data_IF_704383010454
#
_entry.id   IF_704383010454
#
_cell.length_a   1.000
_cell.length_b   1.000
_cell.length_c   1.000
_cell.angle_alpha   90.00
_cell.angle_beta   90.00
_cell.angle_gamma   90.00
#
_symmetry.space_group_name_H-M   'P 1'
#
loop_
_entity.id
_entity.type
_entity.pdbx_description
1 polymer ?
#
# COMPACT_ATOMS: atom_id res chain seq x y z
N UNK A 1 37.72 2.34 -0.75
CA UNK A 1 35.21 2.88 -1.26
C UNK A 1 35.01 3.85 0.13
N UNK A 2 34.35 4.96 -0.74
CA UNK A 2 33.96 6.09 0.12
C UNK A 2 32.21 5.63 0.66
N UNK A 3 32.42 5.05 1.89
CA UNK A 3 30.98 4.59 2.14
C UNK A 3 30.34 5.86 2.46
N UNK A 4 29.06 6.15 1.69
CA UNK A 4 28.11 7.35 1.73
C UNK A 4 27.22 6.91 3.00
N UNK A 5 27.48 7.40 4.13
CA UNK A 5 26.61 7.14 5.50
C UNK A 5 25.64 8.14 5.30
N UNK A 6 24.04 7.67 4.64
CA UNK A 6 23.24 8.96 4.89
C UNK A 6 22.47 8.23 6.66
N UNK A 7 22.66 9.74 7.07
CA UNK A 7 22.21 9.78 8.60
C UNK A 7 21.04 10.44 8.35
N UNK A 8 20.01 9.97 8.78
CA UNK A 8 18.37 10.26 8.46
C UNK A 8 17.82 10.91 9.89
N UNK A 9 18.21 12.02 10.87
CA UNK A 9 17.77 12.60 11.45
C UNK A 9 16.53 11.93 11.29
N UNK A 10 15.67 10.82 12.26
CA UNK A 10 14.21 10.65 12.28
C UNK A 10 13.82 12.02 13.41
N UNK A 11 13.53 12.98 13.00
CA UNK A 11 12.92 14.30 13.64
C UNK A 11 11.32 13.82 13.78
N UNK A 12 11.00 13.14 15.30
CA UNK A 12 9.75 12.99 15.61
C UNK A 12 8.12 13.56 15.42
N UNK A 13 7.66 13.62 14.04
CA UNK A 13 7.17 14.24 13.67
C UNK A 13 5.26 13.66 14.77
N UNK A 14 5.40 14.66 15.38
CA UNK A 14 3.67 14.36 16.21
C UNK A 14 2.57 13.92 15.38
N UNK A 15 2.62 12.99 14.05
CA UNK A 15 1.58 12.23 13.76
C UNK A 15 0.64 11.71 14.39
N UNK A 16 -0.66 11.79 14.61
CA UNK A 16 -1.53 10.59 15.98
C UNK A 16 -1.68 9.34 14.39
N UNK A 17 -0.74 8.54 13.41
CA UNK A 17 -0.96 7.60 12.72
C UNK A 17 0.42 6.91 12.47
N UNK A 18 0.56 5.60 12.98
CA UNK A 18 1.42 4.52 12.13
C UNK A 18 1.83 4.94 10.74
N UNK A 19 3.17 4.83 10.88
CA UNK A 19 3.82 4.93 9.54
C UNK A 19 2.94 4.11 8.72
N UNK A 20 3.06 4.83 6.91
CA UNK A 20 1.82 3.90 6.08
C UNK A 20 3.38 2.94 5.02
N UNK A 21 2.64 1.66 5.08
CA UNK A 21 3.73 0.62 4.46
C UNK A 21 3.58 0.49 2.84
N UNK A 22 4.20 1.55 2.28
CA UNK A 22 4.35 1.43 0.80
C UNK A 22 5.63 0.33 0.10
N UNK A 23 6.21 -0.22 -0.06
CA UNK A 23 6.97 -1.40 -0.14
C UNK A 23 6.75 -2.82 0.18
N UNK A 24 6.24 -3.41 -0.69
CA UNK A 24 6.10 -5.07 -1.08
C UNK A 24 7.61 -6.11 -0.38
N UNK A 25 7.02 -6.68 0.60
CA UNK A 25 8.65 -6.81 1.20
C UNK A 25 8.33 -8.98 1.29
N UNK A 26 9.44 -9.37 1.12
CA UNK A 26 9.28 -10.80 0.73
C UNK A 26 10.04 -11.26 2.40
N UNK A 27 9.58 -12.41 3.06
CA UNK A 27 10.38 -12.51 3.96
C UNK A 27 11.80 -13.12 4.05
N UNK A 28 12.47 -13.31 4.99
CA UNK A 28 13.79 -13.65 4.64
C UNK A 28 13.98 -15.42 4.33
N UNK A 29 14.60 -16.09 3.76
CA UNK A 29 14.93 -17.32 3.15
C UNK A 29 14.96 -18.02 5.00
N UNK A 30 14.28 -19.09 5.50
CA UNK A 30 14.05 -19.66 6.44
C UNK A 30 15.86 -20.52 6.26
N UNK A 31 16.37 -20.24 7.84
CA UNK A 31 18.18 -20.33 7.98
C UNK A 31 18.71 -19.66 7.63
N UNK A 32 18.39 -18.03 7.80
CA UNK A 32 19.11 -16.64 7.56
C UNK A 32 20.03 -16.46 8.85
N UNK A 33 19.09 -16.78 9.97
CA UNK A 33 19.37 -16.08 11.27
C UNK A 33 19.93 -17.36 11.90
N UNK A 34 21.28 -17.42 12.41
CA UNK A 34 21.61 -18.09 13.99
C UNK A 34 20.96 -17.62 15.10
N UNK A 35 19.93 -18.91 15.15
CA UNK A 35 18.85 -18.14 16.21
C UNK A 35 19.10 -17.93 17.77
N UNK A 36 19.40 -16.91 18.23
CA UNK A 36 20.00 -16.36 19.70
C UNK A 36 18.36 -16.38 20.41
N UNK A 37 18.61 -15.84 21.89
CA UNK A 37 17.62 -15.38 22.75
C UNK A 37 16.81 -14.16 21.84
N UNK A 38 16.13 -14.00 22.56
CA UNK A 38 14.69 -12.55 22.52
C UNK A 38 15.18 -11.41 22.61
N UNK A 39 15.38 -11.46 24.30
CA UNK A 39 15.55 -10.16 24.95
C UNK A 39 16.79 -10.39 25.66
N UNK A 40 17.47 -9.18 26.45
CA UNK A 40 17.66 -8.98 27.59
C UNK A 40 17.44 -7.41 28.34
N UNK A 41 17.02 -7.46 29.86
CA UNK A 41 16.70 -6.58 30.70
C UNK A 41 17.24 -6.82 32.06
N UNK A 42 18.26 -5.70 31.84
CA UNK A 42 19.07 -5.33 32.84
C UNK A 42 18.19 -4.52 34.02
N UNK A 43 17.35 -4.32 34.16
CA UNK A 43 16.45 -3.52 34.85
C UNK A 43 15.09 -4.18 35.07
N UNK A 44 14.84 -4.96 35.02
CA UNK A 44 14.09 -6.19 35.62
C UNK A 44 12.48 -5.60 35.06
N UNK A 45 12.35 -5.60 33.79
CA UNK A 45 10.77 -4.42 33.32
C UNK A 45 10.10 -6.07 33.04
N UNK A 46 10.81 -7.41 32.63
CA UNK A 46 9.74 -8.20 32.17
C UNK A 46 9.77 -9.67 33.09
N UNK A 47 8.63 -9.48 33.91
CA UNK A 47 7.83 -10.55 34.60
C UNK A 47 7.77 -11.79 33.46
N UNK A 48 6.39 -11.29 32.74
CA UNK A 48 5.71 -12.57 32.10
C UNK A 48 6.67 -12.87 30.53
N UNK A 49 7.80 -13.43 30.69
CA UNK A 49 8.61 -14.09 29.28
C UNK A 49 7.59 -14.13 28.27
N UNK A 50 7.04 -15.02 28.70
CA UNK A 50 5.99 -15.93 27.76
C UNK A 50 5.19 -14.64 26.59
N UNK A 51 4.54 -13.91 27.24
CA UNK A 51 3.75 -12.86 26.71
C UNK A 51 4.87 -11.78 25.53
N UNK A 52 6.02 -11.50 26.36
CA UNK A 52 6.85 -10.69 25.64
C UNK A 52 7.66 -11.84 23.86
N UNK A 53 7.84 -12.67 24.61
CA UNK A 53 8.59 -13.56 23.17
C UNK A 53 7.56 -14.24 22.61
N UNK A 54 5.78 -14.05 23.03
CA UNK A 54 5.32 -14.32 21.83
C UNK A 54 4.94 -13.80 20.11
N UNK A 55 5.13 -12.31 20.62
CA UNK A 55 5.23 -11.20 19.56
C UNK A 55 6.42 -11.19 18.90
N UNK A 56 7.56 -11.43 19.95
CA UNK A 56 9.19 -10.99 18.89
C UNK A 56 9.41 -12.64 18.23
N UNK A 57 8.60 -13.68 18.95
CA UNK A 57 8.43 -15.10 17.70
C UNK A 57 7.71 -14.19 16.54
N UNK A 58 6.34 -14.06 16.34
CA UNK A 58 5.31 -13.95 15.52
C UNK A 58 6.51 -12.88 14.63
N UNK A 59 6.64 -12.05 14.92
CA UNK A 59 7.57 -11.05 14.28
C UNK A 59 8.60 -11.96 13.08
N UNK A 60 9.53 -12.48 14.06
CA UNK A 60 10.29 -13.55 13.67
C UNK A 60 9.97 -14.89 12.68
N UNK A 61 8.43 -15.33 12.75
CA UNK A 61 8.15 -15.89 12.06
C UNK A 61 7.60 -15.54 10.45
N UNK A 62 6.90 -14.27 10.84
CA UNK A 62 6.37 -13.05 8.97
C UNK A 62 7.28 -12.69 8.62
N UNK A 63 8.42 -11.60 9.40
CA UNK A 63 9.37 -11.43 8.33
C UNK A 63 11.08 -12.33 7.94
N UNK A 64 10.63 -13.13 8.54
CA UNK A 64 12.64 -14.19 8.62
C UNK A 64 13.22 -13.07 9.52
N UNK A 65 13.02 -12.19 9.93
CA UNK A 65 14.36 -11.52 10.72
C UNK A 65 14.18 -11.33 12.57
N UNK A 66 14.89 -12.32 13.00
CA UNK A 66 15.02 -12.21 14.36
C UNK A 66 15.20 -11.18 15.10
N UNK A 67 14.27 -10.75 15.87
CA UNK A 67 13.64 -9.53 16.83
C UNK A 67 15.01 -9.47 17.98
N UNK A 68 16.10 -8.75 18.69
CA UNK A 68 16.16 -8.91 19.71
C UNK A 68 16.18 -7.76 20.72
N UNK A 69 15.34 -7.56 22.11
CA UNK A 69 15.28 -6.73 22.66
C UNK A 69 15.90 -6.16 23.82
N UNK A 70 16.62 -5.41 23.79
CA UNK A 70 17.74 -4.89 24.74
C UNK A 70 16.80 -4.09 25.41
N UNK A 71 16.90 -3.90 26.59
CA UNK A 71 16.10 -3.17 28.09
C UNK A 71 17.28 -2.73 28.87
N UNK A 72 17.65 -1.24 28.89
CA UNK A 72 18.72 -0.70 30.13
C UNK A 72 18.21 0.36 30.20
N UNK A 73 19.14 0.86 31.54
CA UNK A 73 18.66 2.36 32.03
C UNK A 73 20.04 3.01 32.12
N UNK A 74 21.17 2.46 31.30
CA UNK A 74 22.67 3.06 31.28
C UNK A 74 23.22 2.61 29.88
N UNK A 75 24.01 3.56 29.71
CA UNK A 75 24.62 3.53 28.07
C UNK A 75 26.10 4.01 28.41
N UNK A 76 27.10 3.32 28.52
CA UNK A 76 28.67 3.15 28.79
C UNK A 76 28.57 3.81 30.25
N UNK A 77 27.68 3.18 31.08
CA UNK A 77 28.09 4.11 32.50
C UNK A 77 27.37 5.27 32.68
N UNK A 78 26.89 5.85 31.97
CA UNK A 78 25.74 6.93 31.79
C UNK A 78 24.07 6.73 32.07
N UNK A 79 23.49 7.50 32.96
CA UNK A 79 22.03 7.59 32.79
C UNK A 79 21.45 8.70 31.87
N UNK A 80 22.27 9.56 31.59
CA UNK A 80 21.95 10.87 30.71
C UNK A 80 22.68 10.72 29.44
N UNK A 81 22.83 9.81 28.30
CA UNK A 81 23.29 9.66 27.01
C UNK A 81 22.63 10.63 26.28
N UNK A 82 23.55 11.28 25.23
CA UNK A 82 22.73 11.55 24.12
C UNK A 82 22.04 10.62 23.06
N UNK A 83 21.84 10.83 22.19
CA UNK A 83 20.98 10.11 20.81
C UNK A 83 22.07 9.18 20.15
N UNK A 84 23.01 10.22 19.80
CA UNK A 84 24.75 9.53 19.21
C UNK A 84 25.30 8.46 19.74
N UNK A 85 25.24 9.20 21.37
CA UNK A 85 25.50 7.74 21.89
C UNK A 85 24.99 6.67 21.95
N UNK A 86 23.52 6.60 22.40
CA UNK A 86 22.86 5.69 22.25
C UNK A 86 22.90 4.54 21.27
N UNK A 87 23.08 5.59 19.80
CA UNK A 87 23.48 5.10 18.77
C UNK A 87 24.17 4.03 18.33
N UNK A 88 25.44 4.74 18.92
CA UNK A 88 27.13 4.26 18.79
C UNK A 88 26.88 2.74 19.39
N UNK A 89 26.51 2.83 20.68
CA UNK A 89 26.26 1.71 21.91
C UNK A 89 25.30 0.05 21.05
N UNK A 90 24.18 0.84 20.30
CA UNK A 90 23.43 -0.25 19.92
C UNK A 90 24.25 -0.82 18.28
N UNK A 91 24.68 0.10 17.51
CA UNK A 91 26.07 -0.48 16.73
C UNK A 91 26.73 -1.50 17.20
N UNK A 92 27.86 -1.17 18.53
CA UNK A 92 28.37 -1.68 19.30
C UNK A 92 27.83 -3.06 19.48
N UNK A 93 27.02 -2.85 20.40
CA UNK A 93 26.14 -3.92 20.80
C UNK A 93 25.62 -5.12 19.94
N UNK A 94 25.18 -5.01 18.59
CA UNK A 94 24.37 -5.44 17.97
C UNK A 94 25.89 -6.33 17.38
N UNK A 95 27.21 -6.12 16.70
CA UNK A 95 28.01 -7.01 16.62
C UNK A 95 28.49 -7.53 17.62
N UNK A 96 28.19 -7.75 18.93
CA UNK A 96 28.29 -8.71 19.99
C UNK A 96 27.64 -9.47 20.59
N UNK A 97 26.12 -9.34 19.87
CA UNK A 97 25.56 -10.37 20.66
C UNK A 97 25.17 -10.62 19.00
N UNK A 98 25.18 -10.42 17.79
CA UNK A 98 25.10 -11.53 16.57
C UNK A 98 26.84 -11.83 15.78
N UNK A 99 26.39 -12.93 15.21
CA UNK A 99 27.54 -13.06 14.41
C UNK A 99 26.79 -13.20 12.39
N UNK A 100 25.51 -13.25 12.32
CA UNK A 100 24.88 -13.11 11.39
C UNK A 100 24.32 -11.33 11.40
N UNK A 101 23.71 -11.46 9.49
CA UNK A 101 23.40 -9.96 9.49
C UNK A 101 22.05 -10.24 9.12
N UNK A 102 20.99 -11.16 9.89
CA UNK A 102 19.55 -11.30 9.88
C UNK A 102 18.77 -10.76 11.18
N UNK A 103 19.56 -10.21 12.07
CA UNK A 103 18.98 -9.76 13.42
C UNK A 103 18.41 -8.54 13.21
N UNK A 104 17.41 -7.88 13.96
CA UNK A 104 17.21 -6.65 14.00
C UNK A 104 17.19 -6.46 16.12
N UNK A 105 17.76 -5.55 16.22
CA UNK A 105 18.06 -5.11 17.92
C UNK A 105 17.49 -3.89 17.91
N UNK A 106 16.51 -3.95 18.74
CA UNK A 106 15.76 -2.61 19.38
C UNK A 106 16.61 -2.40 21.19
N UNK A 107 17.22 -1.56 21.09
CA UNK A 107 17.97 -0.75 22.12
C UNK A 107 16.78 0.27 22.84
N UNK A 108 16.48 -0.35 24.09
CA UNK A 108 15.18 0.54 24.51
C UNK A 108 15.90 0.97 25.85
N UNK A 109 15.59 2.14 25.93
CA UNK A 109 16.56 3.45 27.32
C UNK A 109 15.72 3.67 28.07
N UNK A 110 15.75 3.28 29.24
CA UNK A 110 14.97 4.73 30.23
C UNK A 110 15.27 4.24 31.90
N UNK A 111 15.87 5.41 32.41
CA UNK A 111 16.56 5.77 33.72
C UNK A 111 14.98 6.54 34.44
N UNK A 112 14.69 7.38 33.62
CA UNK A 112 13.13 8.25 34.67
C UNK A 112 12.04 7.80 33.91
N UNK A 113 11.49 7.57 34.25
CA UNK A 113 10.04 7.01 34.26
C UNK A 113 9.25 8.01 33.05
N UNK A 114 8.36 7.10 32.18
CA UNK A 114 7.82 8.17 31.18
C UNK A 114 8.61 8.67 30.04
N UNK A 115 9.98 8.56 29.89
CA UNK A 115 11.29 9.16 29.65
C UNK A 115 11.98 8.32 28.43
N UNK A 116 11.52 7.51 27.93
CA UNK A 116 12.42 6.49 27.18
C UNK A 116 13.19 7.37 26.19
N UNK A 117 14.39 6.52 25.87
CA UNK A 117 15.28 6.58 24.13
C UNK A 117 15.40 5.33 23.62
N UNK A 118 14.88 5.39 22.14
CA UNK A 118 15.66 4.20 21.66
C UNK A 118 16.57 4.04 20.03
N UNK A 119 16.57 2.95 20.09
CA UNK A 119 17.36 2.92 18.74
C UNK A 119 17.52 1.50 18.15
N UNK A 120 17.18 1.28 16.97
CA UNK A 120 17.38 0.18 16.25
C UNK A 120 18.51 0.12 15.41
N UNK A 121 18.99 -1.12 15.59
CA UNK A 121 19.84 -1.83 14.25
C UNK A 121 19.64 -3.20 13.59
N UNK A 122 19.19 -2.92 12.40
CA UNK A 122 19.11 -4.30 11.67
C UNK A 122 20.85 -4.33 10.91
N UNK A 123 21.15 -5.83 10.52
CA UNK A 123 21.90 -6.41 9.63
C UNK A 123 21.52 -6.44 8.41
N UNK A 124 22.47 -6.00 7.57
CA UNK A 124 22.54 -6.12 5.99
C UNK A 124 21.78 -6.91 5.56
N UNK A 125 21.07 -8.20 6.06
CA UNK A 125 20.51 -9.14 5.08
C UNK A 125 18.95 -8.62 5.69
N UNK A 126 18.96 -8.40 7.19
CA UNK A 126 17.20 -8.30 7.73
C UNK A 126 16.71 -6.54 6.86
N UNK A 127 17.81 -5.95 6.55
CA UNK A 127 17.75 -4.59 5.61
C UNK A 127 16.54 -4.72 4.21
N UNK A 128 16.49 -5.70 3.61
CA UNK A 128 15.84 -6.41 2.58
C UNK A 128 13.98 -6.30 3.29
N UNK A 129 14.04 -6.48 4.55
CA UNK A 129 12.86 -6.59 5.04
C UNK A 129 12.47 -5.21 5.99
N UNK A 130 13.27 -5.27 6.93
CA UNK A 130 13.18 -4.22 7.91
C UNK A 130 13.96 -2.92 7.39
N UNK A 131 13.75 -2.15 6.11
CA UNK A 131 14.43 -1.32 5.96
C UNK A 131 13.89 -0.03 6.46
N UNK A 132 14.29 1.59 6.13
CA UNK A 132 13.81 2.50 7.31
C UNK A 132 12.41 2.93 7.26
N UNK A 133 11.40 2.42 6.35
CA UNK A 133 9.88 2.65 6.68
C UNK A 133 9.58 1.81 7.13
N UNK A 134 10.15 0.09 7.36
CA UNK A 134 9.53 -0.52 8.01
C UNK A 134 10.39 -0.28 9.47
N UNK A 135 11.29 -0.11 10.00
CA UNK A 135 11.61 0.83 10.89
C UNK A 135 10.98 1.82 11.79
N UNK A 136 10.55 2.43 10.94
CA UNK A 136 9.61 3.50 11.68
C UNK A 136 8.44 3.20 11.77
N UNK A 137 7.77 2.08 11.12
CA UNK A 137 6.29 1.23 11.27
C UNK A 137 6.66 0.62 12.77
N UNK A 138 7.83 0.40 12.98
CA UNK A 138 8.07 -0.38 14.27
C UNK A 138 8.28 0.65 15.62
N UNK A 139 8.82 1.93 15.29
CA UNK A 139 9.26 2.44 15.87
C UNK A 139 7.49 3.76 16.57
N UNK A 140 6.92 3.92 15.60
CA UNK A 140 5.49 4.21 15.59
C UNK A 140 4.60 3.20 16.60
N UNK A 141 4.59 2.00 16.65
CA UNK A 141 3.98 1.08 17.70
C UNK A 141 4.64 1.22 18.49
N UNK A 142 5.78 1.01 18.94
CA UNK A 142 6.75 1.10 20.41
C UNK A 142 5.84 2.51 20.93
N UNK A 143 6.52 4.01 20.19
CA UNK A 143 5.69 4.83 20.75
C UNK A 143 4.26 4.50 21.35
N UNK A 144 3.23 4.53 20.49
CA UNK A 144 1.83 4.18 20.41
C UNK A 144 1.47 3.26 21.68
N UNK A 145 2.37 1.97 21.71
CA UNK A 145 2.20 0.79 23.08
C UNK A 145 2.56 1.47 24.42
N UNK A 146 3.90 2.40 24.05
CA UNK A 146 4.59 2.71 24.72
C UNK A 146 3.42 3.82 25.75
N UNK A 147 2.58 4.51 25.80
CA UNK A 147 1.52 5.62 26.65
C UNK A 147 0.80 4.81 26.32
N UNK A 148 0.03 2.80 26.27
CA UNK A 148 -0.91 3.10 26.41
C UNK A 148 -0.99 2.29 27.94
N UNK A 149 -1.58 3.16 28.85
CA UNK A 149 -1.88 2.45 30.53
C UNK A 149 -2.43 0.99 30.55
N UNK A 150 -2.92 0.51 29.63
CA UNK A 150 -3.57 -1.03 29.66
C UNK A 150 -2.89 -1.95 29.28
N UNK A 151 -1.82 -1.47 28.93
CA UNK A 151 -0.37 -3.01 28.79
C UNK A 151 0.58 -3.22 30.18
N UNK A 152 0.49 -4.21 30.27
CA UNK A 152 2.19 -4.48 30.66
C UNK A 152 3.01 -4.39 29.87
N UNK A 153 4.41 -4.13 30.45
CA UNK A 153 5.79 -3.76 29.77
C UNK A 153 6.07 -5.00 28.44
N UNK A 154 5.75 -6.18 29.27
CA UNK A 154 5.72 -7.24 27.78
C UNK A 154 4.80 -7.13 26.77
N UNK A 155 3.45 -6.94 27.22
CA UNK A 155 2.58 -6.42 26.36
C UNK A 155 2.64 -5.23 25.15
N UNK A 156 3.49 -4.18 25.66
CA UNK A 156 3.78 -3.15 25.44
C UNK A 156 4.71 -3.40 24.26
N UNK A 157 5.91 -3.97 24.48
CA UNK A 157 7.01 -4.82 23.14
C UNK A 157 6.29 -5.86 22.39
N UNK A 158 5.57 -6.71 23.14
CA UNK A 158 4.81 -7.65 22.17
C UNK A 158 4.01 -7.27 21.23
N UNK A 159 3.27 -6.26 21.81
CA UNK A 159 1.95 -5.86 20.44
C UNK A 159 2.64 -4.73 19.16
N UNK A 160 3.79 -4.50 19.62
CA UNK A 160 4.20 -3.25 19.13
C UNK A 160 5.17 -4.24 17.83
N UNK A 161 6.06 -5.79 18.25
CA UNK A 161 6.45 -6.35 17.07
C UNK A 161 5.62 -6.68 16.92
N UNK A 162 4.60 -7.22 16.53
CA UNK A 162 3.42 -7.88 16.29
C UNK A 162 2.64 -7.24 15.23
N UNK A 163 1.87 -6.21 15.48
CA UNK A 163 1.51 -5.33 15.02
C UNK A 163 2.38 -4.78 13.45
N UNK A 164 3.62 -4.72 14.02
CA UNK A 164 4.58 -4.17 13.60
C UNK A 164 4.86 -5.19 12.18
N UNK A 165 4.88 -6.07 12.32
CA UNK A 165 5.67 -7.11 11.16
C UNK A 165 4.13 -7.76 10.66
N UNK A 166 2.92 -7.58 10.82
CA UNK A 166 1.61 -7.14 10.36
C UNK A 166 1.93 -5.82 9.17
N UNK A 167 1.95 -4.90 9.53
CA UNK A 167 2.08 -3.68 9.11
C UNK A 167 3.18 -3.46 8.11
N UNK A 168 3.96 -4.06 8.35
CA UNK A 168 5.24 -4.19 7.33
C UNK A 168 5.21 -4.69 6.38
N UNK A 169 4.86 -6.35 6.37
CA UNK A 169 4.82 -7.06 5.38
C UNK A 169 3.71 -6.76 4.54
N UNK A 170 2.77 -5.74 5.19
CA UNK A 170 1.53 -5.43 4.02
C UNK A 170 1.36 -4.43 3.14
N UNK A 171 1.50 -4.34 1.99
CA UNK A 171 1.27 -2.86 1.42
C UNK A 171 -0.14 -1.84 1.39
N UNK A 172 0.29 -0.84 1.70
CA UNK A 172 -0.59 0.08 2.37
C UNK A 172 -1.76 0.78 1.07
N UNK A 173 -2.73 -0.30 0.37
CA UNK A 173 -3.18 0.33 -0.58
C UNK A 173 -4.29 1.83 -0.08
N UNK A 174 -3.88 2.83 -1.59
CA UNK A 174 -4.63 4.21 -1.32
C UNK A 174 -6.55 3.79 -1.34
N UNK A 175 -7.81 4.38 -0.48
CA UNK A 175 -8.62 4.14 -0.62
C UNK A 175 -9.24 4.87 -2.00
N UNK A 176 -7.95 5.81 -2.48
CA UNK A 176 -8.86 6.27 -3.87
C UNK A 176 -8.84 5.48 -4.99
N UNK A 177 -8.10 4.74 -5.10
CA UNK A 177 -8.24 3.34 -6.11
C UNK A 177 -9.61 2.82 -6.29
N UNK A 178 -10.27 2.65 -5.09
CA UNK A 178 -11.48 2.09 -4.81
C UNK A 178 -12.53 3.13 -5.46
N UNK A 179 -12.35 4.18 -4.87
CA UNK A 179 -13.19 5.25 -5.47
C UNK A 179 -13.07 5.68 -6.59
N UNK A 180 -12.23 5.60 -6.95
CA UNK A 180 -12.12 5.42 -9.18
C UNK A 180 -13.09 4.82 -9.30
N UNK A 181 -11.79 3.09 -8.72
CA UNK A 181 -12.91 1.85 -10.10
C UNK A 181 -14.19 2.23 -9.78
N UNK A 182 -15.08 2.78 -8.52
CA UNK A 182 -16.45 2.93 -8.74
C UNK A 182 -17.19 3.81 -9.79
N UNK A 183 -16.45 5.17 -9.36
CA UNK A 183 -17.04 6.24 -10.69
C UNK A 183 -16.40 5.52 -11.97
N UNK A 184 -15.69 4.92 -12.29
CA UNK A 184 -15.26 4.17 -13.55
C UNK A 184 -16.28 3.64 -13.93
N UNK A 185 -16.65 2.59 -13.51
CA UNK A 185 -17.95 1.53 -13.52
C UNK A 185 -18.99 2.62 -13.61
N UNK A 186 -19.70 3.34 -12.97
CA UNK A 186 -20.49 4.52 -12.87
C UNK A 186 -20.51 4.87 -14.71
N UNK A 187 -19.49 5.96 -14.71
CA UNK A 187 -19.25 6.82 -16.47
C UNK A 187 -19.56 5.25 -17.18
N UNK A 188 -19.45 4.70 -17.16
CA UNK A 188 -19.45 3.14 -18.26
C UNK A 188 -21.29 2.92 -17.83
N UNK A 189 -21.39 2.64 -17.31
CA UNK A 189 -23.26 2.22 -17.06
C UNK A 189 -23.89 3.60 -17.69
N UNK A 190 -23.47 4.57 -17.00
CA UNK A 190 -23.77 5.55 -18.15
C UNK A 190 -23.93 6.12 -19.26
N UNK A 191 -22.82 5.57 -19.75
CA UNK A 191 -22.58 5.40 -21.47
C UNK A 191 -23.13 4.54 -22.31
N UNK A 192 -23.57 3.29 -21.73
CA UNK A 192 -23.86 1.89 -22.26
C UNK A 192 -25.80 2.53 -22.16
N UNK A 193 -26.50 3.02 -21.29
CA UNK A 193 -27.43 4.07 -21.35
C UNK A 193 -27.58 5.01 -22.42
N UNK A 194 -26.99 5.73 -22.06
CA UNK A 194 -27.05 7.06 -23.15
C UNK A 194 -27.37 6.06 -24.73
N UNK A 195 -26.37 5.61 -24.91
CA UNK A 195 -26.22 4.87 -26.22
C UNK A 195 -27.34 3.79 -26.48
N UNK A 196 -27.70 3.29 -25.38
CA UNK A 196 -29.12 2.62 -25.70
C UNK A 196 -30.31 3.07 -25.78
N UNK A 197 -29.92 3.94 -25.05
CA UNK A 197 -31.87 5.17 -25.38
C UNK A 197 -31.30 6.12 -26.65
N UNK A 198 -30.72 6.37 -26.87
CA UNK A 198 -30.03 6.86 -28.22
C UNK A 198 -30.83 5.81 -29.57
N UNK A 199 -30.29 4.53 -29.64
CA UNK A 199 -30.14 3.52 -30.36
C UNK A 199 -32.04 3.71 -30.33
N UNK A 200 -32.43 3.70 -29.01
CA UNK A 200 -34.25 3.15 -29.13
C UNK A 200 -35.09 4.75 -29.79
N UNK A 201 -34.80 5.59 -29.24
CA UNK A 201 -34.76 6.84 -30.30
C UNK A 201 -34.78 6.88 -31.45
N UNK A 202 -34.10 6.00 -32.03
CA UNK A 202 -33.63 6.06 -33.60
C UNK A 202 -34.52 5.26 -34.34
N UNK A 203 -34.84 3.95 -33.79
CA UNK A 203 -35.80 2.99 -34.32
C UNK A 203 -37.19 3.07 -34.12
N UNK A 204 -37.62 4.32 -33.36
CA UNK A 204 -38.52 4.81 -33.20
C UNK A 204 -39.02 6.03 -34.27
N UNK A 205 -38.10 6.65 -34.49
CA UNK A 205 -38.27 7.63 -35.53
C UNK A 205 -38.23 7.14 -37.02
N UNK A 206 -37.42 5.95 -37.25
CA UNK A 206 -37.55 5.34 -38.67
C UNK A 206 -39.37 4.47 -38.26
N UNK A 207 -39.24 4.19 -37.48
CA UNK A 207 -40.81 3.24 -37.64
C UNK A 207 -42.38 4.43 -37.87
N UNK A 208 -41.78 5.80 -37.29
CA UNK A 208 -42.55 7.20 -37.83
C UNK A 208 -42.49 7.12 -39.40
N UNK A 209 -41.49 7.30 -39.69
CA UNK A 209 -41.21 8.10 -41.04
C UNK A 209 -41.60 6.69 -41.90
N UNK A 210 -41.47 5.20 -41.43
CA UNK A 210 -41.92 4.29 -42.46
C UNK A 210 -43.17 3.89 -42.23
N UNK A 211 -44.07 4.66 -41.57
CA UNK A 211 -45.65 4.75 -41.14
C UNK A 211 -45.78 6.05 -41.84
N UNK A 212 -45.24 6.66 -42.16
CA UNK A 212 -45.60 8.11 -43.07
C UNK A 212 -45.74 7.90 -44.15
N UNK A 213 -43.88 6.95 -45.11
CA UNK A 213 -44.27 6.25 -47.04
C UNK A 213 -44.91 5.62 -46.76
N UNK A 214 -45.83 4.62 -45.57
CA UNK A 214 -46.60 3.79 -46.18
C UNK A 214 -48.24 4.49 -46.06
N UNK A 215 -48.62 5.58 -45.48
CA UNK A 215 -49.93 5.89 -45.60
C UNK A 215 -49.77 7.09 -46.41
N UNK A 216 -48.71 7.56 -47.02
CA UNK A 216 -48.54 8.64 -48.16
C UNK A 216 -48.99 8.01 -49.78
N UNK A 217 -50.38 8.88 -50.06
CA UNK A 217 -51.12 8.38 -51.04
C UNK A 217 -50.10 8.09 -52.32
N UNK A 218 -50.11 6.83 -53.14
CA UNK A 218 -49.74 6.68 -54.33
C UNK A 218 -49.78 7.91 -55.19
N UNK A 219 -50.71 8.95 -55.22
CA UNK A 219 -50.45 9.69 -56.29
C UNK A 219 -49.48 10.58 -56.24
N UNK A 220 -49.02 10.54 -55.01
CA UNK A 220 -47.46 11.83 -54.98
C UNK A 220 -46.20 11.12 -55.69
N UNK A 221 -46.06 9.73 -55.97
CA UNK A 221 -45.08 8.97 -56.72
C UNK A 221 -45.08 9.19 -58.06
N UNK A 222 -46.64 9.43 -58.33
CA UNK A 222 -47.30 8.89 -59.45
C UNK A 222 -46.17 10.03 -60.32
N UNK A 223 -46.34 11.32 -59.60
CA UNK A 223 -47.04 12.64 -60.55
C UNK A 223 -45.78 13.66 -61.07
N UNK A 224 -44.62 13.15 -60.32
CA UNK A 224 -43.24 13.75 -60.46
C UNK A 224 -42.04 12.72 -60.92
N UNK A 225 -41.70 12.03 -60.30
CA UNK A 225 -40.70 11.34 -60.70
C UNK A 225 -40.93 10.08 -61.98
N UNK A 226 -42.06 9.87 -61.70
CA UNK A 226 -41.98 8.65 -62.44
C UNK A 226 -42.72 9.26 -64.31
N UNK A 227 -43.50 10.67 -64.39
CA UNK A 227 -43.65 10.92 -65.39
C UNK A 227 -42.49 11.67 -66.29
N UNK A 228 -41.31 11.86 -65.36
CA UNK A 228 -39.97 12.79 -65.90
C UNK A 228 -39.17 11.63 -66.34
N UNK A 229 -39.19 10.27 -65.92
CA UNK A 229 -38.34 9.06 -66.27
C UNK A 229 -39.14 8.54 -66.99
N UNK A 230 -40.48 8.62 -67.58
CA UNK A 230 -41.25 7.82 -68.40
C UNK A 230 -40.76 8.99 -69.85
N UNK A 231 -40.62 10.58 -69.80
CA UNK A 231 -40.71 11.27 -70.91
C UNK A 231 -38.98 11.27 -71.34
N UNK A 232 -38.30 10.74 -70.88
CA UNK A 232 -37.07 10.04 -70.88
C UNK A 232 -36.49 8.92 -71.86
N UNK A 233 -37.42 8.47 -71.74
CA UNK A 233 -37.60 6.90 -72.49
C UNK A 233 -38.76 6.73 -73.19
N UNK A 234 -39.39 7.82 -73.87
CA UNK A 234 -40.47 7.46 -74.66
C UNK A 234 -40.52 8.93 -75.94
N UNK A 235 -38.79 9.63 -76.07
CA UNK A 235 -38.75 9.95 -77.41
C UNK A 235 -38.41 9.12 -78.43
N UNK A 236 -39.48 8.91 -79.40
CA UNK A 236 -39.28 7.73 -80.65
C UNK A 236 -37.94 8.59 -81.48
N UNK A 237 -37.53 7.32 -81.63
CA UNK A 237 -36.47 7.19 -82.33
C UNK A 237 -37.27 7.29 -84.30
N UNK A 238 -37.01 8.51 -84.60
CA UNK A 238 -37.42 8.67 -86.68
C UNK A 238 -36.18 8.25 -87.46
N UNK A 239 -36.07 7.39 -88.20
CA UNK A 239 -35.28 6.73 -88.58
C UNK A 239 -35.13 8.17 -89.95
N UNK A 240 -33.97 8.51 -90.02
CA UNK A 240 -33.40 8.96 -91.57
C UNK A 240 -33.00 7.99 -92.95
N UNK A 241 -33.39 8.10 -93.86
CA UNK A 241 -33.04 6.79 -94.38
C UNK A 241 -33.03 8.08 -95.96
N UNK A 242 -31.86 7.85 -96.54
CA UNK A 242 -31.19 8.56 -98.25
C UNK A 242 -31.06 10.04 -98.03
N UNK A 243 -29.70 10.17 -98.22
CA UNK A 243 -29.11 10.37 -99.79
C UNK A 243 -27.56 9.39 -100.19
#
# INVERSE_FOLDING_TARGET
MISLIIAFSSIGSGGTGVTGSTVAREPLPKGSVSETGYYTDEVNWIGNTTTLTSGLKYFYDKTGVQPYVYITDTVNGSHYPTYDELQAYADSLYNQLFTDEAHLLLVFFEYTPSDYMDYYVTGTQAKTVVDSEAGDILLDYIDRNYYNSGLTDEEMFSNSFHDAADRMMEVTKSPWITVFVIFGALAVLIILFAWWAHAKKQKNLEAQHTEQILNTPLQKFSDSEAEDLAKKYDTPQKDEENQ
#
